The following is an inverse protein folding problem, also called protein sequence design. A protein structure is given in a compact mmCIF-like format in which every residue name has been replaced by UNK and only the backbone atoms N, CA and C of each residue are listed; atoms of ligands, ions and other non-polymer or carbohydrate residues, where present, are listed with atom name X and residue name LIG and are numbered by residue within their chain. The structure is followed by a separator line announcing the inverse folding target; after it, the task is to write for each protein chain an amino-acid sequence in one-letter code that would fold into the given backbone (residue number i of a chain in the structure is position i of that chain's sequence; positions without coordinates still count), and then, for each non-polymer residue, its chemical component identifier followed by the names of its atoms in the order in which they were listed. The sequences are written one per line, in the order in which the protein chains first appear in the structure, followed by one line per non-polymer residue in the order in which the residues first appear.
data_IF_899778684554
#
_entry.id   IF_899778684554
#
_cell.length_a   1.000
_cell.length_b   1.000
_cell.length_c   1.000
_cell.angle_alpha   90.00
_cell.angle_beta   90.00
_cell.angle_gamma   90.00
#
_symmetry.space_group_name_H-M   'P 1'
#
loop_
_entity.id
_entity.type
_entity.pdbx_description
1 polymer ?
#
# COMPACT_ATOMS: atom_id res chain seq x y z
N UNK A 1 22.13 -4.28 4.74
CA UNK A 1 21.14 -4.48 3.93
C UNK A 1 21.39 -3.96 2.24
N UNK A 2 20.41 -5.29 1.99
CA UNK A 2 20.41 -5.53 0.65
C UNK A 2 18.81 -4.68 -0.13
N UNK A 3 19.48 -3.72 -1.09
CA UNK A 3 18.79 -3.18 -1.74
C UNK A 3 18.14 -3.43 -2.83
N UNK A 4 17.85 -4.91 -2.81
CA UNK A 4 18.04 -5.90 -4.28
C UNK A 4 16.70 -6.32 -3.53
N UNK A 5 16.43 -6.27 -2.41
CA UNK A 5 15.15 -7.18 -1.49
C UNK A 5 14.00 -6.08 -1.71
N UNK A 6 14.23 -4.72 -2.16
CA UNK A 6 12.75 -3.74 -1.90
C UNK A 6 12.34 -3.64 -2.93
N UNK A 7 11.33 -4.52 -2.93
CA UNK A 7 10.11 -4.25 -3.85
C UNK A 7 9.46 -2.90 -4.31
N UNK A 8 10.12 -2.67 -5.51
CA UNK A 8 9.08 -1.40 -6.00
C UNK A 8 8.31 -1.55 -7.27
N UNK A 9 6.41 -1.15 -6.93
CA UNK A 9 5.89 -1.66 -7.99
C UNK A 9 5.17 -0.60 -8.44
N UNK A 10 4.97 -0.47 -9.59
CA UNK A 10 4.16 0.42 -10.24
C UNK A 10 2.59 0.63 -9.60
N UNK A 11 1.11 0.89 -10.27
CA UNK A 11 0.26 1.04 -9.59
C UNK A 11 0.19 -0.12 -10.24
N UNK A 12 -0.34 -0.55 -11.03
CA UNK A 12 -0.44 -1.75 -11.53
C UNK A 12 -0.52 -2.67 -10.36
N UNK A 13 0.79 -2.66 -10.08
CA UNK A 13 1.69 -3.65 -9.12
C UNK A 13 1.08 -3.57 -7.75
N UNK A 14 1.08 -2.19 -7.25
CA UNK A 14 0.11 -1.45 -6.10
C UNK A 14 -1.08 -2.15 -5.73
N UNK A 15 -2.22 -2.02 -7.00
CA UNK A 15 -3.43 -3.13 -7.04
C UNK A 15 -3.49 -4.27 -7.08
N UNK A 16 -2.43 -4.92 -7.23
CA UNK A 16 -2.47 -6.44 -7.64
C UNK A 16 -1.99 -6.60 -6.16
N UNK A 17 -1.17 -6.23 -5.51
CA UNK A 17 -0.78 -6.56 -4.24
C UNK A 17 -1.82 -6.47 -3.60
N UNK A 18 -2.83 -5.46 -3.05
CA UNK A 18 -3.48 -4.84 -2.32
C UNK A 18 -4.55 -6.06 -2.71
N UNK A 19 -5.10 -6.82 -4.00
CA UNK A 19 -6.50 -7.31 -3.85
C UNK A 19 -6.16 -8.57 -3.63
N UNK A 20 -4.55 -9.39 -3.23
CA UNK A 20 -4.63 -10.56 -2.97
C UNK A 20 -4.35 -10.60 -1.36
N UNK A 21 -4.63 -9.35 -0.75
CA UNK A 21 -4.50 -9.58 0.52
C UNK A 21 -5.83 -9.96 1.23
N UNK A 22 -5.70 -10.73 2.22
CA UNK A 22 -7.53 -11.30 2.74
C UNK A 22 -7.31 -10.10 3.47
N UNK A 23 -9.38 -10.33 3.83
CA UNK A 23 -9.50 -8.88 4.40
C UNK A 23 -9.61 -8.14 5.45
N UNK A 24 -9.05 -9.12 6.75
CA UNK A 24 -8.26 -8.31 7.98
C UNK A 24 -7.09 -7.94 7.54
N UNK A 25 -6.37 -7.87 6.35
CA UNK A 25 -4.85 -7.74 5.81
C UNK A 25 -5.17 -6.23 5.25
N UNK A 26 -6.47 -6.42 4.75
CA UNK A 26 -6.82 -5.23 3.47
C UNK A 26 -7.06 -4.18 4.50
N UNK A 27 -7.47 -4.59 5.59
CA UNK A 27 -7.80 -3.27 6.66
C UNK A 27 -6.41 -2.94 7.83
N UNK A 28 -5.49 -3.69 7.73
CA UNK A 28 -4.68 -3.77 8.65
C UNK A 28 -4.06 -2.56 7.88
N UNK A 29 -3.64 -2.91 6.22
CA UNK A 29 -2.86 -2.55 5.44
C UNK A 29 -3.49 -0.83 4.83
N UNK A 30 -4.72 -0.42 5.36
CA UNK A 30 -5.11 0.84 4.68
C UNK A 30 -5.14 1.60 6.34
N UNK A 31 -5.43 0.89 7.09
CA UNK A 31 -5.07 1.67 8.99
C UNK A 31 -3.81 2.32 9.20
N UNK A 32 -2.89 1.35 8.42
CA UNK A 32 -1.00 1.90 8.85
C UNK A 32 -1.54 2.68 7.77
N UNK A 33 -1.48 2.86 6.84
CA UNK A 33 -1.32 4.17 5.18
C UNK A 33 -2.10 5.03 6.05
N UNK A 34 -3.14 4.83 6.38
CA UNK A 34 -3.80 6.15 7.29
C UNK A 34 -3.28 6.82 8.39
N UNK A 35 -2.93 6.19 9.41
CA UNK A 35 -2.41 6.45 10.46
C UNK A 35 -1.25 6.61 10.66
N UNK A 36 0.28 6.02 9.91
CA UNK A 36 1.54 6.15 9.63
C UNK A 36 2.17 6.88 8.86
N UNK A 37 1.11 6.62 7.84
CA UNK A 37 1.61 7.33 6.16
C UNK A 37 0.99 8.58 6.20
N UNK A 38 -0.02 8.81 6.41
CA UNK A 38 -0.92 9.99 6.50
C UNK A 38 -1.93 10.43 4.92
N UNK A 39 -1.83 9.01 4.63
CA UNK A 39 -2.39 9.23 3.45
C UNK A 39 -4.30 8.75 3.81
N UNK A 40 -5.05 9.65 2.33
CA UNK A 40 -6.29 9.55 3.19
C UNK A 40 -7.26 8.37 2.92
N UNK A 41 -7.78 7.64 3.62
CA UNK A 41 -8.72 6.90 3.87
C UNK A 41 -9.25 6.00 2.22
N UNK A 42 -10.17 7.58 1.84
CA UNK A 42 -11.17 7.28 1.31
C UNK A 42 -10.12 7.40 -0.19
N UNK A 43 -9.37 8.44 -0.16
CA UNK A 43 -8.64 8.24 -1.62
C UNK A 43 -7.80 7.10 -1.83
N UNK A 44 -7.76 6.44 -0.26
CA UNK A 44 -6.74 5.14 -1.01
C UNK A 44 -7.81 3.65 -1.31
N UNK A 45 -8.69 3.84 -1.18
CA UNK A 45 -9.72 2.68 -1.00
C UNK A 45 -10.14 2.94 -2.35
N UNK A 46 -10.37 3.95 -3.13
CA UNK A 46 -10.91 4.52 -4.18
C UNK A 46 -10.02 4.48 -5.41
N UNK A 47 -8.37 4.32 -5.36
CA UNK A 47 -7.51 4.35 -5.80
C UNK A 47 -7.44 2.73 -6.30
N UNK A 48 -7.18 1.97 -4.76
CA UNK A 48 -7.12 0.50 -5.03
C UNK A 48 -8.19 -0.22 -5.75
N UNK A 49 -9.44 0.58 -5.87
CA UNK A 49 -10.36 -0.39 -6.76
C UNK A 49 -10.39 0.03 -8.03
N UNK A 50 -9.30 0.51 -8.34
CA UNK A 50 -9.47 0.95 -10.07
C UNK A 50 -10.02 2.37 -10.48
N UNK A 51 -10.43 3.51 -9.66
CA UNK A 51 -11.09 4.13 -9.53
C UNK A 51 -10.39 5.92 -9.86
N UNK A 52 -9.30 5.74 -9.45
CA UNK A 52 -8.01 6.72 -9.59
C UNK A 52 -6.78 6.53 -9.48
N UNK A 53 -5.70 7.25 -9.99
CA UNK A 53 -4.35 6.96 -9.95
C UNK A 53 -3.62 7.23 -8.86
N UNK A 54 -2.75 6.73 -9.14
CA UNK A 54 -1.77 7.04 -7.47
C UNK A 54 -0.87 7.86 -8.20
N UNK A 55 -0.65 9.35 -7.47
CA UNK A 55 0.24 9.63 -7.78
C UNK A 55 1.92 9.29 -7.11
N UNK A 56 2.99 10.29 -7.76
CA UNK A 56 4.07 9.36 -7.19
C UNK A 56 4.23 9.70 -5.86
N UNK A 57 4.36 10.57 -4.89
CA UNK A 57 4.47 10.12 -3.44
C UNK A 57 3.47 8.90 -2.46
N UNK A 58 2.11 8.88 -3.51
CA UNK A 58 1.29 8.15 -2.87
C UNK A 58 2.13 6.18 -3.02
N UNK A 59 2.79 6.22 -3.87
CA UNK A 59 3.70 4.88 -4.83
C UNK A 59 4.42 4.87 -3.65
N UNK A 60 5.74 5.69 -3.23
CA UNK A 60 6.66 5.84 -2.74
C UNK A 60 5.89 5.25 -1.27
N UNK A 61 5.26 5.92 -0.77
CA UNK A 61 4.86 5.73 0.75
C UNK A 61 3.96 4.22 0.53
N UNK A 62 3.69 3.79 -0.39
CA UNK A 62 2.63 2.28 -0.26
C UNK A 62 3.75 0.93 -0.25
N UNK A 63 4.92 1.41 -1.11
CA UNK A 63 6.06 0.35 -1.11
C UNK A 63 6.93 0.58 -0.18
N UNK A 64 7.17 1.45 0.67
CA UNK A 64 7.80 1.55 2.12
C UNK A 64 6.49 0.79 2.76
N UNK A 65 5.18 0.78 2.67
CA UNK A 65 4.43 -0.09 3.93
C UNK A 65 4.61 -1.32 2.98
N UNK A 66 4.54 -1.84 2.10
CA UNK A 66 4.71 -2.81 1.83
C UNK A 66 6.35 -3.96 1.95
N UNK A 67 7.30 -2.88 1.87
CA UNK A 67 8.54 -3.80 2.58
C UNK A 67 8.71 -3.55 3.72
N UNK A 68 7.72 -2.98 4.46
CA UNK A 68 7.81 -3.42 6.26
C UNK A 68 6.31 -4.16 6.46
N UNK A 69 5.92 -5.33 5.62
CA UNK A 69 4.76 -5.67 6.53
C UNK A 69 4.66 -6.00 7.75
N UNK A 70 5.69 -6.71 8.04
CA UNK A 70 5.74 -7.07 9.81
C UNK A 70 4.99 -5.43 10.71
N UNK A 71 5.21 -4.67 9.97
CA UNK A 71 4.40 -3.67 11.37
C UNK A 71 3.04 -3.10 11.17
N UNK A 72 2.64 -3.78 9.85
CA UNK A 72 0.85 -3.99 9.98
C UNK A 72 0.87 -5.34 9.67
N UNK A 73 1.18 -6.05 9.49
CA UNK A 73 0.51 -7.59 8.98
C UNK A 73 0.19 -8.11 10.17
N UNK A 74 0.49 -8.23 10.90
CA UNK A 74 0.72 -8.91 12.18
C UNK A 74 1.38 -10.44 12.31
#
# INVERSE_FOLDING_TARGET
MDKKDFKELDAVGLRDYYSKLSRSEKGRFLRYLVGEMGLGYNSMVVKFNNHGNFIKSDEVLINLAINNESLWRG
#
